data_IF_972911241880
#
_entry.id   IF_972911241880
#
_cell.length_a   1.000
_cell.length_b   1.000
_cell.length_c   1.000
_cell.angle_alpha   90.00
_cell.angle_beta   90.00
_cell.angle_gamma   90.00
#
_symmetry.space_group_name_H-M   'P 1'
#
loop_
_entity.id
_entity.type
_entity.pdbx_description
1 polymer ?
#
# COMPACT_ATOMS: atom_id res chain seq x y z
N UNK A 1 32.61 -18.44 -18.16
CA UNK A 1 33.02 -17.82 -16.90
C UNK A 1 32.48 -17.04 -16.11
N UNK A 2 33.02 -15.73 -16.71
CA UNK A 2 32.30 -14.39 -16.61
C UNK A 2 31.30 -13.52 -16.44
N UNK A 3 30.16 -14.69 -17.56
CA UNK A 3 28.63 -13.72 -17.68
C UNK A 3 27.93 -14.36 -15.49
N UNK A 4 28.92 -15.66 -15.42
CA UNK A 4 28.19 -16.92 -14.52
C UNK A 4 28.77 -15.98 -13.40
N UNK A 5 29.76 -15.10 -13.23
CA UNK A 5 30.41 -14.65 -11.78
C UNK A 5 29.79 -13.12 -11.83
N UNK A 6 29.11 -12.59 -12.77
CA UNK A 6 28.39 -11.32 -12.83
C UNK A 6 27.12 -11.55 -12.51
N UNK A 7 26.32 -12.57 -12.58
CA UNK A 7 24.84 -12.84 -12.37
C UNK A 7 25.19 -13.00 -10.59
N UNK A 8 25.91 -14.36 -9.93
CA UNK A 8 26.21 -14.24 -8.43
C UNK A 8 26.42 -13.08 -7.56
N UNK A 9 27.29 -12.17 -8.48
CA UNK A 9 27.89 -11.25 -7.75
C UNK A 9 26.44 -9.87 -7.82
N UNK A 10 25.62 -10.07 -8.49
CA UNK A 10 24.43 -9.62 -8.76
C UNK A 10 23.48 -10.06 -8.06
N UNK A 11 23.18 -10.77 -7.62
CA UNK A 11 22.05 -11.90 -6.20
C UNK A 11 22.87 -11.80 -5.42
N UNK A 12 24.32 -11.52 -4.90
CA UNK A 12 24.73 -11.40 -3.54
C UNK A 12 24.42 -10.10 -2.92
N UNK A 13 24.94 -8.70 -4.34
CA UNK A 13 24.44 -7.41 -3.65
C UNK A 13 23.05 -7.20 -3.50
N UNK A 14 22.08 -7.70 -4.13
CA UNK A 14 20.36 -8.17 -4.19
C UNK A 14 20.54 -8.18 -2.71
N UNK A 15 20.66 -9.59 -2.82
CA UNK A 15 20.84 -10.36 -1.03
C UNK A 15 20.95 -9.32 -0.11
N UNK A 16 22.27 -8.76 -0.24
CA UNK A 16 22.44 -8.03 0.56
C UNK A 16 21.69 -6.89 1.12
N UNK A 17 21.38 -5.92 0.13
CA UNK A 17 20.82 -4.62 -0.12
C UNK A 17 19.47 -5.22 0.73
N UNK A 18 18.77 -6.38 0.45
CA UNK A 18 17.41 -6.98 0.70
C UNK A 18 17.49 -7.00 2.23
N UNK A 19 19.00 -7.63 2.51
CA UNK A 19 18.82 -8.22 4.36
C UNK A 19 19.27 -7.03 4.96
N UNK A 20 20.36 -6.20 4.51
CA UNK A 20 20.60 -4.80 5.06
C UNK A 20 19.00 -3.78 5.56
N UNK A 21 18.45 -3.76 4.69
CA UNK A 21 17.12 -2.96 4.80
C UNK A 21 16.16 -3.82 5.72
N UNK A 22 16.20 -5.17 5.70
CA UNK A 22 15.40 -5.99 6.57
C UNK A 22 15.99 -5.99 8.21
N UNK A 23 17.04 -5.92 7.99
CA UNK A 23 18.00 -5.61 9.91
C UNK A 23 17.92 -4.62 10.17
N UNK A 24 17.44 -3.42 9.42
CA UNK A 24 17.22 -2.34 9.80
C UNK A 24 15.03 -1.90 9.98
N UNK A 25 14.89 -2.78 9.04
CA UNK A 25 13.12 -2.55 9.21
C UNK A 25 12.94 -3.76 10.65
N UNK A 26 13.57 -4.45 11.41
CA UNK A 26 13.33 -5.56 12.51
C UNK A 26 13.52 -3.93 13.40
N UNK A 27 14.18 -3.31 13.40
CA UNK A 27 14.76 -2.21 14.66
C UNK A 27 13.78 -1.56 14.93
N UNK A 28 12.97 -0.69 13.85
CA UNK A 28 12.04 -0.03 13.86
C UNK A 28 10.36 -0.33 13.92
N UNK A 29 10.37 -1.53 15.30
CA UNK A 29 9.14 -1.98 15.84
C UNK A 29 7.99 -0.45 16.41
N UNK A 30 7.05 -0.26 16.04
CA UNK A 30 6.14 0.84 15.98
C UNK A 30 5.64 1.04 17.78
N UNK A 31 5.61 1.72 17.56
CA UNK A 31 5.61 2.08 19.43
C UNK A 31 4.78 2.68 19.69
N UNK A 32 3.83 2.19 21.10
CA UNK A 32 3.04 2.57 21.54
C UNK A 32 3.18 3.36 22.80
N UNK A 33 2.84 4.69 22.89
CA UNK A 33 3.69 5.47 23.96
C UNK A 33 1.92 5.51 25.18
N UNK A 34 2.54 5.61 26.51
CA UNK A 34 1.78 5.93 27.42
C UNK A 34 2.55 6.56 28.34
N UNK A 35 1.68 8.02 28.76
CA UNK A 35 1.75 8.96 29.57
C UNK A 35 1.83 8.22 31.02
N UNK A 36 3.17 8.17 31.89
CA UNK A 36 3.06 7.96 33.17
C UNK A 36 2.40 8.83 34.04
N UNK A 37 3.14 9.89 34.53
CA UNK A 37 2.94 11.12 35.31
C UNK A 37 3.74 12.57 35.08
N UNK A 38 3.19 13.71 34.74
CA UNK A 38 3.75 14.61 34.67
C UNK A 38 4.46 14.88 36.64
N UNK A 39 6.04 14.88 36.13
CA UNK A 39 6.57 15.74 37.72
C UNK A 39 6.82 16.59 37.57
N UNK A 40 7.08 17.99 37.58
CA UNK A 40 7.19 19.08 37.88
C UNK A 40 8.61 19.38 37.01
N UNK A 41 8.30 20.58 36.25
CA UNK A 41 9.09 21.21 35.47
C UNK A 41 9.44 20.32 34.22
N UNK A 42 8.55 20.54 32.98
CA UNK A 42 8.70 20.39 31.60
C UNK A 42 8.87 18.49 31.05
N UNK A 43 9.22 18.10 32.20
CA UNK A 43 10.27 16.30 31.56
C UNK A 43 8.76 15.35 31.38
N UNK A 44 8.36 15.20 30.08
CA UNK A 44 7.57 14.22 30.07
C UNK A 44 7.65 13.35 29.86
N UNK A 45 7.82 12.20 30.28
CA UNK A 45 8.14 10.67 30.89
C UNK A 45 7.68 9.75 29.85
N UNK A 46 7.20 9.25 29.21
CA UNK A 46 6.00 8.09 28.49
C UNK A 46 6.85 6.45 28.36
N UNK A 47 5.64 5.67 28.65
CA UNK A 47 6.42 4.07 28.41
C UNK A 47 6.52 4.25 26.86
N UNK A 48 7.51 3.44 26.22
CA UNK A 48 7.46 2.87 25.36
C UNK A 48 7.18 1.59 25.13
N UNK A 49 5.99 1.00 24.52
CA UNK A 49 5.53 -0.24 24.57
C UNK A 49 5.69 -0.37 22.87
N UNK A 50 6.58 -2.09 22.38
CA UNK A 50 6.52 -2.28 21.27
C UNK A 50 4.98 -2.70 20.76
N UNK A 51 4.53 -2.35 19.66
CA UNK A 51 3.46 -3.46 18.84
C UNK A 51 3.61 -4.25 18.45
N UNK A 52 2.45 -5.16 18.43
CA UNK A 52 2.50 -6.45 17.63
C UNK A 52 1.97 -5.63 16.43
N UNK A 53 2.20 -5.57 14.91
CA UNK A 53 1.67 -4.80 13.71
C UNK A 53 0.64 -4.71 13.43
N UNK A 54 0.81 -3.33 13.02
CA UNK A 54 -1.04 -2.66 12.62
C UNK A 54 -1.56 -3.01 11.53
N UNK A 55 -2.90 -3.07 11.65
CA UNK A 55 -3.78 -2.79 10.39
C UNK A 55 -3.87 -1.87 9.60
N UNK A 56 -3.13 -1.85 8.34
CA UNK A 56 -3.27 -0.94 7.95
C UNK A 56 -4.56 -1.02 6.34
N UNK A 57 -4.86 0.34 6.22
CA UNK A 57 -5.89 0.52 5.54
C UNK A 57 -4.93 1.47 4.29
N UNK A 58 -4.69 1.50 3.10
CA UNK A 58 -4.74 1.90 1.99
C UNK A 58 -5.71 2.56 1.07
N UNK A 59 -6.22 3.62 0.51
CA UNK A 59 -7.11 3.97 0.07
C UNK A 59 -6.61 5.53 -0.66
N UNK A 60 -7.77 6.02 -1.24
CA UNK A 60 -7.83 7.20 -2.25
C UNK A 60 -8.65 8.23 -1.22
N UNK A 61 -7.31 9.32 -1.40
CA UNK A 61 -7.64 10.83 -0.55
C UNK A 61 -9.16 11.79 -1.11
N UNK A 62 -10.22 10.96 -2.15
CA UNK A 62 -10.85 11.73 -2.49
C UNK A 62 -11.94 11.74 -1.72
N UNK A 63 -12.77 12.97 -1.21
CA UNK A 63 -13.46 13.54 -0.22
C UNK A 63 -15.08 13.05 -0.15
N UNK A 64 -15.30 12.88 -1.63
CA UNK A 64 -16.46 12.02 -2.21
C UNK A 64 -16.64 10.89 -1.21
N UNK A 65 -15.60 9.70 -1.27
CA UNK A 65 -15.31 8.73 -0.44
C UNK A 65 -15.20 8.63 0.76
N UNK A 66 -14.78 9.64 1.49
CA UNK A 66 -13.82 9.96 2.70
C UNK A 66 -14.97 9.20 3.59
N UNK A 67 -16.21 9.57 4.00
CA UNK A 67 -17.40 8.59 5.06
C UNK A 67 -17.82 7.65 4.75
N UNK A 68 -17.94 7.27 3.63
CA UNK A 68 -17.53 5.31 3.43
C UNK A 68 -16.80 4.98 3.90
N UNK A 69 -15.50 5.45 3.47
CA UNK A 69 -14.40 4.59 3.75
C UNK A 69 -13.97 4.54 5.57
N UNK A 70 -14.61 5.79 5.97
CA UNK A 70 -14.08 5.77 7.68
C UNK A 70 -15.42 4.75 7.99
N UNK A 71 -16.30 4.59 7.18
CA UNK A 71 -17.55 3.65 7.77
C UNK A 71 -17.19 2.06 7.82
N UNK A 72 -16.18 2.09 6.97
CA UNK A 72 -16.01 0.53 6.36
C UNK A 72 -14.73 0.24 7.23
N UNK A 73 -13.80 1.26 7.06
CA UNK A 73 -12.39 1.06 8.42
C UNK A 73 -12.77 0.61 9.41
N UNK A 74 -13.98 1.02 9.88
CA UNK A 74 -14.29 1.06 11.29
C UNK A 74 -15.20 -0.51 11.27
N UNK A 75 -15.99 -0.93 10.51
CA UNK A 75 -16.48 -2.40 9.95
C UNK A 75 -15.79 -3.49 10.16
N UNK A 76 -14.27 -2.65 9.39
CA UNK A 76 -13.30 -4.13 9.60
C UNK A 76 -12.48 -4.10 10.53
N UNK A 77 -12.80 -3.30 12.12
CA UNK A 77 -11.62 -3.24 12.98
C UNK A 77 -10.45 -2.72 12.60
N UNK A 78 -10.17 -1.67 11.55
CA UNK A 78 -9.09 -1.17 11.48
C UNK A 78 -9.06 0.42 12.34
N UNK A 79 -7.94 0.14 13.43
CA UNK A 79 -7.89 1.47 14.28
C UNK A 79 -6.81 2.40 13.76
N UNK A 80 -5.99 1.71 12.91
CA UNK A 80 -5.07 2.92 12.78
C UNK A 80 -5.52 3.67 11.52
N UNK A 81 -5.46 5.34 11.17
CA UNK A 81 -5.41 6.12 9.98
C UNK A 81 -5.30 5.61 8.98
N UNK A 82 -5.55 5.18 8.06
CA UNK A 82 -5.20 5.15 6.78
C UNK A 82 -4.38 5.67 5.90
N UNK A 83 -3.71 5.18 5.35
CA UNK A 83 -2.02 5.91 4.17
C UNK A 83 -3.71 6.41 2.89
N UNK A 84 -3.56 7.87 2.95
CA UNK A 84 -4.50 8.33 2.40
C UNK A 84 -3.67 9.25 1.17
N UNK A 85 -4.03 8.48 -0.16
CA UNK A 85 -3.14 9.10 -0.97
C UNK A 85 -3.52 9.11 -2.53
N UNK A 86 -4.20 10.18 -3.48
CA UNK A 86 -4.68 10.16 -4.63
C UNK A 86 -4.12 8.95 -5.59
N UNK A 87 -5.41 7.79 -6.12
CA UNK A 87 -5.25 6.88 -6.44
C UNK A 87 -4.95 5.48 -6.16
N UNK A 88 -4.44 5.59 -4.65
CA UNK A 88 -4.23 4.94 -3.36
C UNK A 88 -3.29 3.72 -3.66
N UNK A 89 -3.82 2.51 -4.21
CA UNK A 89 -2.94 0.87 -4.73
C UNK A 89 -1.92 1.75 -5.61
N UNK A 90 -2.48 2.60 -6.66
CA UNK A 90 -1.71 2.63 -7.77
C UNK A 90 0.08 2.72 -7.46
N UNK A 91 0.73 3.64 -6.56
CA UNK A 91 1.72 3.65 -6.14
C UNK A 91 2.74 2.28 -5.77
N UNK A 92 1.82 1.16 -5.64
CA UNK A 92 2.52 0.03 -5.34
C UNK A 92 2.27 -0.72 -6.58
N UNK A 93 1.74 -0.32 -7.74
CA UNK A 93 1.12 -1.48 -8.97
C UNK A 93 2.04 -0.78 -9.87
N UNK A 94 2.54 0.44 -10.23
CA UNK A 94 2.96 1.07 -11.71
C UNK A 94 4.28 0.57 -11.21
N UNK A 95 4.90 0.01 -12.59
CA UNK A 95 6.30 -0.14 -12.63
C UNK A 95 7.02 0.92 -12.72
N UNK A 96 8.17 1.25 -12.21
CA UNK A 96 9.20 2.25 -12.00
C UNK A 96 9.26 2.61 -13.77
N UNK A 97 8.92 2.11 -15.10
CA UNK A 97 9.14 2.65 -16.31
C UNK A 97 7.35 3.57 -16.64
N UNK A 98 6.51 3.45 -15.80
CA UNK A 98 5.49 4.04 -15.85
C UNK A 98 5.39 5.23 -15.17
N UNK A 99 5.69 5.27 -13.98
CA UNK A 99 5.70 6.15 -12.74
C UNK A 99 5.89 7.31 -13.93
N UNK A 100 5.37 8.54 -14.01
CA UNK A 100 5.55 9.81 -14.40
C UNK A 100 6.55 10.76 -13.87
N UNK A 101 7.60 10.97 -13.53
CA UNK A 101 8.61 11.25 -12.65
C UNK A 101 8.08 12.05 -11.83
N UNK A 102 7.41 13.20 -11.93
CA UNK A 102 6.49 13.68 -11.04
C UNK A 102 6.17 13.11 -9.36
N UNK A 103 5.41 11.77 -9.56
CA UNK A 103 4.81 10.95 -8.91
C UNK A 103 5.59 9.92 -8.18
N UNK A 104 7.08 10.05 -8.59
CA UNK A 104 8.17 9.39 -7.69
C UNK A 104 8.52 9.33 -5.86
N UNK A 105 8.41 11.08 -5.45
CA UNK A 105 8.43 11.65 -4.07
C UNK A 105 6.83 11.12 -3.62
N UNK A 106 5.77 10.76 -4.04
CA UNK A 106 4.86 10.86 -3.88
C UNK A 106 4.34 8.30 -3.64
N UNK A 107 5.05 7.79 -4.13
CA UNK A 107 5.50 6.99 -4.24
C UNK A 107 6.12 6.13 -3.26
N UNK A 108 7.65 7.14 -2.92
CA UNK A 108 8.18 7.07 -1.89
C UNK A 108 7.78 6.95 -0.61
N UNK A 109 7.19 8.38 0.08
CA UNK A 109 6.46 9.04 0.90
C UNK A 109 5.54 7.34 1.10
N UNK A 110 4.70 6.83 0.12
CA UNK A 110 3.79 6.08 0.54
C UNK A 110 4.09 4.83 1.24
N UNK A 111 5.52 4.37 0.03
CA UNK A 111 6.05 3.06 0.61
C UNK A 111 6.99 3.46 1.92
N UNK A 112 7.24 4.19 2.31
CA UNK A 112 8.32 4.26 3.41
C UNK A 112 7.28 4.42 4.42
N UNK A 113 6.21 4.82 4.69
CA UNK A 113 5.27 5.34 5.86
C UNK A 113 4.63 3.70 5.93
N UNK A 114 4.08 2.71 4.51
CA UNK A 114 3.62 1.52 4.54
C UNK A 114 4.85 0.48 5.81
N UNK A 115 6.25 0.77 5.66
CA UNK A 115 7.12 0.05 5.72
C UNK A 115 7.25 0.25 7.45
N UNK A 116 7.38 1.68 7.97
CA UNK A 116 7.37 1.69 9.43
C UNK A 116 6.21 1.10 10.77
N UNK A 117 5.20 0.30 9.59
CA UNK A 117 4.02 -0.18 10.47
C UNK A 117 4.08 -1.48 10.49
N UNK A 118 5.13 -1.90 10.26
CA UNK A 118 5.43 -3.36 10.01
C UNK A 118 4.10 -4.31 10.04
N UNK A 119 3.40 -4.24 8.86
CA UNK A 119 1.97 -4.69 8.70
C UNK A 119 1.61 -5.94 9.08
N UNK A 120 0.70 -6.18 9.77
CA UNK A 120 -0.07 -7.86 10.40
C UNK A 120 -1.01 -7.61 8.99
N UNK A 121 -1.77 -6.79 9.09
CA UNK A 121 -2.66 -7.42 7.42
C UNK A 121 -2.71 -6.03 6.79
N UNK A 122 -3.09 -5.94 5.71
CA UNK A 122 -2.81 -4.78 4.44
C UNK A 122 -4.38 -4.60 3.81
N UNK A 123 -4.89 -3.60 3.39
CA UNK A 123 -6.34 -3.94 2.95
C UNK A 123 -6.55 -2.55 2.09
N UNK A 124 -6.26 -3.11 1.04
CA UNK A 124 -6.36 -1.98 -0.10
C UNK A 124 -7.65 -1.81 -1.01
N UNK A 125 -7.68 -0.21 -0.96
CA UNK A 125 -9.16 0.03 -1.80
C UNK A 125 -8.83 0.59 -3.14
N UNK A 126 -9.44 0.58 -4.02
CA UNK A 126 -9.72 1.12 -4.96
C UNK A 126 -11.56 1.49 -5.49
N UNK A 127 -11.83 2.70 -6.32
CA UNK A 127 -12.89 3.08 -6.36
C UNK A 127 -13.65 3.25 -7.83
N UNK A 128 -14.58 3.59 -7.72
CA UNK A 128 -15.06 3.95 -9.12
C UNK A 128 -15.10 5.39 -9.77
N UNK A 129 -15.17 5.89 -10.48
CA UNK A 129 -15.01 7.41 -10.62
C UNK A 129 -13.53 7.90 -10.11
N UNK A 130 -12.73 7.56 -9.62
CA UNK A 130 -11.32 7.95 -9.55
C UNK A 130 -10.70 9.15 -10.39
N UNK A 131 -10.62 10.35 -9.57
CA UNK A 131 -9.91 11.63 -10.97
C UNK A 131 -8.28 11.27 -10.95
N UNK A 132 -7.25 10.75 -10.56
CA UNK A 132 -5.93 10.35 -10.80
C UNK A 132 -6.05 9.03 -11.85
N UNK A 133 -7.11 7.90 -11.78
CA UNK A 133 -6.76 7.28 -12.64
C UNK A 133 -7.57 7.49 -14.01
N UNK A 134 -8.01 8.46 -14.04
CA UNK A 134 -8.91 9.47 -15.32
C UNK A 134 -8.09 10.44 -15.37
N UNK A 135 -7.13 10.74 -15.22
CA UNK A 135 -6.09 11.64 -15.50
C UNK A 135 -4.77 10.44 -16.01
N UNK A 136 -4.59 9.32 -15.29
CA UNK A 136 -3.06 8.66 -15.82
C UNK A 136 -4.16 7.46 -17.11
N UNK A 137 -5.17 7.66 -16.97
CA UNK A 137 -5.71 6.31 -18.16
C UNK A 137 -6.36 7.28 -19.14
N UNK A 138 -6.32 8.16 -19.15
CA UNK A 138 -6.81 9.25 -20.08
C UNK A 138 -8.34 8.19 -20.50
N UNK A 139 -9.60 8.75 -19.89
CA UNK A 139 -11.03 8.23 -20.16
C UNK A 139 -10.82 9.05 -21.52
N UNK A 140 -10.98 7.97 -22.85
CA UNK A 140 -11.41 8.48 -24.12
C UNK A 140 -12.56 7.50 -23.89
N UNK A 141 -13.65 8.09 -23.28
CA UNK A 141 -14.78 7.37 -22.35
C UNK A 141 -14.78 6.29 -22.63
N UNK A 142 -13.75 5.30 -21.60
CA UNK A 142 -13.56 3.47 -21.58
C UNK A 142 -13.53 3.49 -20.13
N UNK A 143 -14.90 3.91 -19.14
CA UNK A 143 -15.53 3.67 -17.80
C UNK A 143 -14.29 2.32 -17.63
N UNK A 144 -14.79 1.21 -18.15
CA UNK A 144 -14.56 0.11 -18.00
C UNK A 144 -13.24 -0.74 -18.29
N UNK A 145 -12.34 -0.01 -18.91
CA UNK A 145 -11.29 -0.15 -19.01
C UNK A 145 -10.31 0.57 -18.01
N UNK A 146 -10.92 1.97 -17.49
CA UNK A 146 -10.07 1.87 -15.88
C UNK A 146 -10.88 1.72 -14.78
N UNK A 147 -11.59 0.54 -14.74
CA UNK A 147 -12.35 0.06 -13.86
C UNK A 147 -11.31 -1.02 -13.96
N UNK A 148 -11.13 -1.91 -14.77
CA UNK A 148 -10.51 -2.74 -15.59
C UNK A 148 -8.68 -3.05 -14.67
N UNK A 149 -8.46 -1.47 -15.29
CA UNK A 149 -7.10 -1.47 -14.68
C UNK A 149 -6.54 -1.19 -13.19
N UNK A 150 -7.96 -0.53 -12.65
CA UNK A 150 -8.02 -0.49 -11.25
C UNK A 150 -8.09 -1.66 -10.51
N UNK A 151 -8.33 -2.54 -11.25
CA UNK A 151 -8.63 -4.15 -10.78
C UNK A 151 -7.34 -4.79 -10.71
N UNK A 152 -6.43 -4.71 -11.85
CA UNK A 152 -5.48 -5.49 -12.56
C UNK A 152 -4.20 -4.55 -11.07
N UNK A 153 -4.22 -3.55 -11.06
CA UNK A 153 -3.19 -2.78 -9.79
C UNK A 153 -3.87 -3.24 -8.70
N UNK A 154 -4.64 -3.25 -8.08
CA UNK A 154 -4.98 -3.97 -6.98
C UNK A 154 -4.32 -5.19 -6.78
N UNK A 155 -4.34 -6.30 -7.61
CA UNK A 155 -3.42 -7.31 -7.97
C UNK A 155 -2.35 -7.17 -7.80
N UNK A 156 -1.87 -6.40 -8.59
CA UNK A 156 -0.27 -5.87 -8.63
C UNK A 156 0.56 -5.72 -7.01
N UNK A 157 -0.67 -4.85 -7.21
CA UNK A 157 0.26 -3.85 -5.53
C UNK A 157 -0.27 -4.96 -4.41
N UNK A 158 -0.90 -5.72 -4.47
CA UNK A 158 -0.71 -7.13 -3.56
C UNK A 158 0.16 -7.56 -3.65
N UNK A 159 0.75 -8.19 -4.80
CA UNK A 159 1.98 -8.99 -4.79
C UNK A 159 3.35 -8.38 -4.66
N UNK A 160 3.15 -7.25 -4.89
CA UNK A 160 3.89 -6.08 -4.64
C UNK A 160 4.61 -6.36 -2.93
N UNK A 161 3.12 -5.74 -2.25
CA UNK A 161 3.15 -5.84 -0.69
C UNK A 161 3.68 -6.86 -0.33
N UNK A 162 3.31 -8.58 -0.96
CA UNK A 162 3.66 -9.63 -0.35
C UNK A 162 4.71 -9.82 -0.51
N UNK A 163 5.46 -9.11 -1.48
CA UNK A 163 7.48 -9.25 -1.99
C UNK A 163 7.75 -8.95 -0.55
N UNK A 164 7.63 -7.49 -0.37
CA UNK A 164 7.82 -6.33 0.62
C UNK A 164 7.92 -6.95 1.83
N UNK A 165 6.60 -7.44 2.33
CA UNK A 165 6.56 -7.94 3.89
C UNK A 165 5.83 -9.40 3.70
N UNK A 166 7.39 -9.79 3.78
CA UNK A 166 6.79 -11.92 4.09
C UNK A 166 5.96 -12.25 5.16
N UNK A 167 6.12 -11.40 6.12
CA UNK A 167 5.47 -11.08 7.82
C UNK A 167 4.03 -11.35 7.55
N UNK A 168 3.42 -10.00 6.61
CA UNK A 168 2.22 -9.94 6.74
C UNK A 168 1.09 -11.12 6.65
N UNK A 169 0.17 -11.19 7.67
CA UNK A 169 -0.86 -12.20 8.05
C UNK A 169 -1.64 -12.42 6.63
N UNK A 170 -2.04 -11.31 6.16
CA UNK A 170 -3.40 -11.09 5.40
C UNK A 170 -3.31 -9.66 4.35
N UNK A 171 -3.54 -9.61 3.04
CA UNK A 171 -3.38 -8.82 2.06
C UNK A 171 -4.69 -9.04 1.19
N UNK A 172 -5.62 -8.00 1.77
CA UNK A 172 -6.92 -7.81 0.75
C UNK A 172 -7.10 -6.91 0.22
N UNK A 173 -7.83 -6.86 -0.91
CA UNK A 173 -8.23 -6.04 -2.16
C UNK A 173 -9.72 -5.86 -2.46
N UNK A 174 -9.96 -4.65 -2.14
CA UNK A 174 -11.71 -4.20 -2.50
C UNK A 174 -11.73 -3.17 -3.71
N UNK A 175 -12.53 -3.18 -4.04
CA UNK A 175 -13.19 -2.22 -5.20
C UNK A 175 -14.56 -1.58 -4.52
N UNK A 176 -14.53 -0.80 -4.08
CA UNK A 176 -15.26 0.59 -4.17
C UNK A 176 -16.60 1.04 -5.49
N UNK A 177 -17.55 0.27 -5.56
CA UNK A 177 -18.57 0.46 -6.47
C UNK A 177 -19.62 1.44 -6.05
N UNK A 178 -19.80 2.70 -7.01
CA UNK A 178 -20.95 3.57 -6.56
C UNK A 178 -21.99 2.63 -7.33
N UNK A 179 -23.44 2.75 -6.51
CA UNK A 179 -24.69 2.57 -7.84
C UNK A 179 -25.47 2.88 -6.72
N UNK A 180 -25.97 4.26 -7.30
CA UNK A 180 -27.01 5.89 -6.93
C UNK A 180 -26.65 5.97 -5.88
N UNK A 181 -26.90 5.90 -4.58
CA UNK A 181 -26.74 6.46 -3.82
C UNK A 181 -25.56 5.58 -2.27
N UNK A 182 -25.40 4.28 -3.40
CA UNK A 182 -25.07 3.36 -2.70
C UNK A 182 -23.72 3.82 -2.53
N UNK A 183 -22.65 3.11 -1.75
CA UNK A 183 -21.65 2.62 -1.95
C UNK A 183 -20.70 1.12 -1.56
N UNK A 184 -20.80 0.31 -2.68
CA UNK A 184 -20.50 -1.00 -1.84
C UNK A 184 -19.07 -1.51 -2.36
N UNK A 185 -18.18 -2.22 -1.27
CA UNK A 185 -16.99 -2.55 -1.12
C UNK A 185 -17.03 -4.22 -1.38
N UNK A 186 -16.52 -4.44 -2.93
CA UNK A 186 -16.37 -5.61 -3.15
C UNK A 186 -15.05 -6.29 -2.88
N UNK A 187 -15.08 -7.38 -2.48
CA UNK A 187 -13.70 -8.02 -1.81
C UNK A 187 -13.48 -8.53 -3.55
N UNK A 188 -12.46 -8.49 -3.93
CA UNK A 188 -11.60 -9.18 -5.11
C UNK A 188 -10.91 -10.15 -4.88
N UNK A 189 -11.64 -11.99 -5.73
CA UNK A 189 -10.82 -13.14 -4.75
C UNK A 189 -9.26 -12.42 -5.50
N UNK A 190 -8.47 -13.61 -5.60
CA UNK A 190 -7.28 -14.07 -5.81
C UNK A 190 -7.53 -14.11 -7.19
N UNK A 191 -7.01 -12.90 -7.75
CA UNK A 191 -6.99 -12.32 -9.11
C UNK A 191 -5.40 -12.69 -9.29
N UNK A 192 -5.49 -14.02 -10.41
CA UNK A 192 -3.99 -14.24 -10.46
C UNK A 192 -3.93 -13.68 -12.08
N UNK A 193 -2.67 -12.66 -12.21
CA UNK A 193 -2.39 -11.89 -13.12
C UNK A 193 -2.15 -12.54 -14.18
N UNK A 194 -2.46 -13.18 -14.71
CA UNK A 194 -2.13 -13.84 -16.63
C UNK A 194 -1.63 -12.65 -17.18
N UNK A 195 -0.15 -12.01 -16.66
CA UNK A 195 0.74 -11.12 -17.54
C UNK A 195 0.76 -12.12 -18.81
N UNK A 196 -0.20 -11.55 -20.21
CA UNK A 196 0.37 -11.46 -21.40
C UNK A 196 1.34 -10.71 -22.05
N UNK A 197 2.67 -11.23 -21.77
CA UNK A 197 4.05 -10.74 -22.22
C UNK A 197 3.81 -10.92 -23.64
N UNK A 198 3.74 -9.69 -24.45
CA UNK A 198 3.42 -9.93 -25.56
C UNK A 198 5.07 -9.46 -25.75
N UNK A 199 6.00 -10.64 -26.62
CA UNK A 199 7.06 -10.39 -26.82
C UNK A 199 6.78 -9.89 -28.58
N UNK A 200 7.54 -8.36 -28.17
CA UNK A 200 7.80 -8.13 -29.34
C UNK A 200 9.38 -7.33 -29.52
#
# INVERSE_FOLDING_TARGET
>A
MKTVVIAVLALALVGAILWGSWAYEESKKPVQTVVLKSQTNDLFVVTVKHKEGDDILIQCNEDDFKEAFEKFRNFLGVKVEPIEVPGGAMFFAIPPTEVPEKFEPAKRAVIEVLKRHSPRRVILIAHGDCLLYDVVGAWNNQPDEVESRQKADLARAREVIRTWFPKTQAIEIYYATKRGDTLAFNPLPDLTITQEVTND
#
